data_IF_906507938079
#
_entry.id   IF_906507938079
#
_cell.length_a   1.000
_cell.length_b   1.000
_cell.length_c   1.000
_cell.angle_alpha   90.00
_cell.angle_beta   90.00
_cell.angle_gamma   90.00
#
_symmetry.space_group_name_H-M   'P 1'
#
loop_
_entity.id
_entity.type
_entity.pdbx_description
1 polymer ?
#
# COMPACT_ATOMS: atom_id res chain seq x y z
N UNK A 1 -130.79 75.84 181.04
CA UNK A 1 -129.99 77.01 180.43
C UNK A 1 -128.31 76.90 180.63
N UNK A 2 -127.78 75.94 181.21
CA UNK A 2 -126.85 75.95 181.91
C UNK A 2 -125.72 74.84 180.61
N UNK A 3 -127.15 73.87 180.73
CA UNK A 3 -126.41 72.49 179.42
C UNK A 3 -125.85 73.03 178.09
N UNK A 4 -127.27 73.87 177.35
CA UNK A 4 -126.37 74.19 176.31
C UNK A 4 -125.26 75.16 176.15
N UNK A 5 -125.18 75.92 177.19
CA UNK A 5 -123.97 76.64 177.05
C UNK A 5 -122.51 76.04 177.35
N UNK A 6 -122.25 74.67 178.04
CA UNK A 6 -121.36 73.66 178.65
C UNK A 6 -121.10 73.00 176.59
N UNK A 7 -122.05 72.87 176.43
CA UNK A 7 -121.96 71.84 175.01
C UNK A 7 -121.74 72.71 173.91
N UNK A 8 -121.81 73.60 173.97
CA UNK A 8 -121.44 75.32 172.93
C UNK A 8 -119.57 75.40 172.96
N UNK A 9 -119.65 75.58 174.33
CA UNK A 9 -117.97 75.36 174.85
C UNK A 9 -117.04 74.34 174.43
N UNK A 10 -117.80 72.99 175.12
CA UNK A 10 -116.75 71.88 174.74
C UNK A 10 -116.75 71.66 173.06
N UNK A 11 -117.67 71.91 172.15
CA UNK A 11 -118.03 72.24 170.66
C UNK A 11 -116.84 73.11 170.26
N UNK A 12 -116.63 74.30 170.87
CA UNK A 12 -115.90 75.60 170.08
C UNK A 12 -114.22 75.15 170.82
N UNK A 13 -114.57 74.58 172.07
CA UNK A 13 -112.84 73.66 172.53
C UNK A 13 -112.46 72.83 171.49
N UNK A 14 -113.56 71.84 171.38
CA UNK A 14 -113.01 70.40 170.05
C UNK A 14 -112.92 71.20 168.75
N UNK A 15 -113.62 72.68 168.28
CA UNK A 15 -113.16 72.97 166.71
C UNK A 15 -111.79 73.89 166.64
N UNK A 16 -111.12 74.30 168.06
CA UNK A 16 -110.17 74.73 168.16
C UNK A 16 -108.60 73.53 168.21
N UNK A 17 -109.41 72.79 168.72
CA UNK A 17 -108.47 71.32 169.06
C UNK A 17 -108.40 70.76 167.65
N UNK A 18 -109.25 70.74 166.80
CA UNK A 18 -109.50 70.24 165.42
C UNK A 18 -108.25 70.87 164.69
N UNK A 19 -108.52 72.49 164.76
CA UNK A 19 -107.48 73.44 163.80
C UNK A 19 -105.84 73.37 164.12
N UNK A 20 -106.03 73.20 165.53
CA UNK A 20 -104.73 72.75 166.02
C UNK A 20 -104.18 71.55 165.13
N UNK A 21 -104.70 70.08 165.42
CA UNK A 21 -104.01 69.11 165.09
C UNK A 21 -104.11 69.28 163.47
N UNK A 22 -104.82 70.01 162.71
CA UNK A 22 -105.28 70.19 161.59
C UNK A 22 -103.58 71.19 160.99
N UNK A 23 -103.40 72.23 161.56
CA UNK A 23 -102.25 72.96 161.62
C UNK A 23 -100.91 71.99 161.53
N UNK A 24 -100.77 71.78 162.82
CA UNK A 24 -99.37 70.43 163.25
C UNK A 24 -99.60 69.29 162.18
N UNK A 25 -100.70 69.09 161.61
CA UNK A 25 -100.52 67.71 160.64
C UNK A 25 -99.93 68.78 159.67
N UNK A 26 -100.33 69.27 158.83
CA UNK A 26 -100.01 70.38 157.74
C UNK A 26 -98.51 70.80 157.60
N UNK A 27 -97.88 71.39 159.32
CA UNK A 27 -97.10 71.80 159.04
C UNK A 27 -95.72 70.34 159.29
N UNK A 28 -96.18 69.23 159.72
CA UNK A 28 -95.48 68.07 159.27
C UNK A 28 -95.36 68.19 157.76
N UNK A 29 -96.31 67.63 157.36
CA UNK A 29 -96.36 67.69 155.23
C UNK A 29 -95.54 68.61 155.09
N UNK A 30 -95.91 69.70 155.36
CA UNK A 30 -94.92 70.39 154.64
C UNK A 30 -93.24 70.59 155.12
N UNK A 31 -92.90 69.92 156.03
CA UNK A 31 -91.41 69.73 156.63
C UNK A 31 -90.97 68.46 156.19
N UNK A 32 -91.95 67.43 155.93
CA UNK A 32 -91.83 66.28 155.08
C UNK A 32 -91.56 66.33 153.72
N UNK A 33 -92.12 67.41 152.80
CA UNK A 33 -91.74 68.07 151.44
C UNK A 33 -90.82 68.57 151.39
N UNK A 34 -90.20 69.30 152.27
CA UNK A 34 -89.23 70.23 152.15
C UNK A 34 -87.64 69.14 152.46
N UNK A 35 -87.79 68.31 153.08
CA UNK A 35 -86.90 66.81 153.52
C UNK A 35 -86.93 66.34 151.92
N UNK A 36 -88.03 65.88 151.30
CA UNK A 36 -88.23 64.95 150.33
C UNK A 36 -87.63 66.11 148.99
N UNK A 37 -87.87 67.42 149.12
CA UNK A 37 -86.75 68.31 147.38
C UNK A 37 -85.57 67.90 148.29
N UNK A 38 -85.08 68.56 148.93
CA UNK A 38 -83.75 68.29 149.54
C UNK A 38 -83.05 67.47 148.86
N UNK A 39 -84.04 65.94 149.15
CA UNK A 39 -83.41 64.62 149.31
C UNK A 39 -83.33 64.10 147.50
N UNK A 40 -84.26 64.82 146.87
CA UNK A 40 -84.07 64.74 145.28
C UNK A 40 -83.19 65.40 145.07
N UNK A 41 -83.04 66.75 145.43
CA UNK A 41 -81.78 67.60 145.01
C UNK A 41 -80.67 67.71 145.30
N UNK A 42 -80.28 66.58 146.17
CA UNK A 42 -78.83 65.93 146.77
C UNK A 42 -78.80 64.81 145.62
N UNK A 43 -79.94 63.68 145.26
CA UNK A 43 -79.80 62.96 144.46
C UNK A 43 -79.57 62.91 142.61
N UNK A 44 -80.28 64.27 142.96
CA UNK A 44 -79.70 64.94 140.70
C UNK A 44 -78.43 65.54 140.91
N UNK A 45 -77.88 66.13 142.05
CA UNK A 45 -75.97 66.42 142.10
C UNK A 45 -75.53 65.02 141.93
N UNK A 46 -75.76 64.30 142.70
CA UNK A 46 -74.91 62.84 142.20
C UNK A 46 -75.43 61.88 141.06
N UNK A 47 -76.07 62.39 140.34
CA UNK A 47 -76.36 61.78 138.89
C UNK A 47 -75.78 63.00 137.90
N UNK A 48 -76.06 63.98 137.90
CA UNK A 48 -75.06 65.02 136.89
C UNK A 48 -73.80 64.94 137.57
N UNK A 49 -73.23 64.64 138.54
CA UNK A 49 -71.91 64.13 138.63
C UNK A 49 -71.57 62.71 138.20
N UNK A 50 -72.04 61.57 138.17
CA UNK A 50 -71.70 60.34 137.27
C UNK A 50 -72.09 60.57 135.93
N UNK A 51 -73.00 61.53 135.34
CA UNK A 51 -73.40 61.62 133.88
C UNK A 51 -71.78 62.41 133.69
N UNK A 52 -71.38 63.71 134.16
CA UNK A 52 -70.31 64.58 133.98
C UNK A 52 -68.84 63.59 134.06
N UNK A 53 -68.93 62.39 135.01
CA UNK A 53 -67.86 61.50 134.65
C UNK A 53 -67.55 60.65 133.72
N UNK A 54 -68.88 59.81 133.84
CA UNK A 54 -69.19 59.10 132.25
C UNK A 54 -68.73 59.54 130.61
N UNK A 55 -69.26 61.33 130.59
CA UNK A 55 -68.80 62.04 129.53
C UNK A 55 -67.59 62.41 129.09
N UNK A 56 -66.80 62.31 130.43
CA UNK A 56 -65.39 62.29 130.74
C UNK A 56 -64.51 61.78 130.18
N UNK A 57 -65.12 60.27 130.59
CA UNK A 57 -64.58 59.05 130.28
C UNK A 57 -64.97 58.43 128.79
N UNK A 58 -65.54 58.61 128.08
CA UNK A 58 -66.42 58.37 127.08
C UNK A 58 -65.37 59.57 125.71
N UNK A 59 -65.32 61.06 126.14
CA UNK A 59 -64.51 61.21 125.49
C UNK A 59 -63.17 61.27 125.55
N UNK A 60 -62.15 60.53 126.48
CA UNK A 60 -60.80 60.02 126.83
C UNK A 60 -61.58 59.23 126.14
N UNK A 61 -61.78 57.92 125.77
CA UNK A 61 -61.83 56.65 125.08
C UNK A 61 -62.36 57.22 123.45
N UNK A 62 -63.27 58.32 123.22
CA UNK A 62 -62.67 58.64 121.52
C UNK A 62 -61.69 59.36 121.36
N UNK A 63 -61.50 59.72 122.19
CA UNK A 63 -59.86 60.49 121.71
C UNK A 63 -58.44 59.27 121.48
N UNK A 64 -58.70 58.00 122.35
CA UNK A 64 -57.78 57.47 122.35
C UNK A 64 -58.25 56.28 120.90
N UNK A 65 -59.28 56.71 120.70
CA UNK A 65 -59.94 55.39 119.62
C UNK A 65 -59.64 56.30 118.04
N UNK A 66 -58.93 57.64 118.03
CA UNK A 66 -58.81 58.80 116.94
C UNK A 66 -57.09 58.31 116.92
N UNK A 67 -56.58 57.89 117.90
CA UNK A 67 -55.52 57.98 117.56
C UNK A 67 -54.69 56.47 117.94
N UNK A 68 -55.45 55.26 117.90
CA UNK A 68 -55.56 54.39 117.24
C UNK A 68 -56.25 54.09 115.72
N UNK A 69 -56.79 54.53 115.30
CA UNK A 69 -56.84 54.60 113.82
C UNK A 69 -55.92 55.79 112.98
N UNK A 70 -55.34 56.75 113.58
CA UNK A 70 -54.25 57.24 113.02
C UNK A 70 -53.26 56.40 113.18
N UNK A 71 -52.95 55.50 114.05
CA UNK A 71 -51.82 54.89 113.92
C UNK A 71 -51.60 53.49 113.20
N UNK A 72 -52.78 53.02 113.18
CA UNK A 72 -53.26 51.79 111.57
C UNK A 72 -53.35 52.13 110.82
N UNK A 73 -53.60 53.35 110.35
CA UNK A 73 -53.24 54.16 108.99
C UNK A 73 -52.02 54.34 108.75
N UNK A 74 -51.08 55.07 109.26
CA UNK A 74 -49.63 54.71 109.32
C UNK A 74 -49.22 53.46 108.94
N UNK A 75 -49.21 52.49 109.96
CA UNK A 75 -48.53 51.32 109.94
C UNK A 75 -49.09 50.63 108.54
N UNK A 76 -50.30 50.78 108.16
CA UNK A 76 -50.76 50.25 106.87
C UNK A 76 -50.14 51.47 105.46
N UNK A 77 -49.68 52.22 105.91
CA UNK A 77 -48.73 53.15 104.56
C UNK A 77 -47.43 52.55 104.59
N UNK A 78 -46.76 51.96 105.56
CA UNK A 78 -45.56 52.08 106.06
C UNK A 78 -45.41 50.23 105.11
N UNK A 79 -46.30 49.44 105.28
CA UNK A 79 -46.77 48.15 104.94
C UNK A 79 -46.36 48.22 103.35
N UNK A 80 -47.56 49.04 103.20
CA UNK A 80 -47.94 48.97 101.60
C UNK A 80 -46.62 49.75 101.18
N UNK A 81 -45.78 50.58 101.40
CA UNK A 81 -44.61 50.97 100.86
C UNK A 81 -43.94 49.50 101.26
N UNK A 82 -43.52 49.11 101.96
CA UNK A 82 -42.43 48.00 102.55
C UNK A 82 -42.74 47.03 101.54
N UNK A 83 -44.33 46.70 101.19
CA UNK A 83 -44.65 45.18 99.77
C UNK A 83 -44.38 46.31 98.58
N UNK A 84 -44.31 47.41 98.44
CA UNK A 84 -44.00 47.90 97.07
C UNK A 84 -42.39 47.84 96.99
N UNK A 85 -41.94 48.16 97.71
CA UNK A 85 -40.42 47.82 97.44
C UNK A 85 -39.42 46.12 97.29
N UNK A 86 -40.47 45.27 98.10
CA UNK A 86 -40.31 44.15 97.78
C UNK A 86 -40.68 43.58 96.62
N UNK A 87 -42.33 43.85 95.68
CA UNK A 87 -42.05 43.31 94.69
C UNK A 87 -41.02 44.41 93.59
N UNK A 88 -40.91 45.59 93.67
CA UNK A 88 -39.97 45.73 92.57
C UNK A 88 -38.40 45.18 92.90
N UNK A 89 -38.16 45.11 94.07
CA UNK A 89 -37.02 44.01 94.14
C UNK A 89 -37.34 42.67 93.79
N UNK A 90 -38.16 42.11 93.94
CA UNK A 90 -38.46 40.77 93.49
C UNK A 90 -38.79 40.88 91.90
N UNK A 91 -39.50 41.82 91.43
CA UNK A 91 -39.48 41.93 89.56
C UNK A 91 -37.97 42.18 89.07
N UNK A 92 -37.19 42.63 89.81
CA UNK A 92 -35.66 42.84 89.22
C UNK A 92 -34.71 41.57 89.58
N UNK A 93 -35.05 40.83 90.65
CA UNK A 93 -34.38 39.39 90.10
C UNK A 93 -34.82 38.43 89.67
N UNK A 94 -36.23 38.71 89.59
CA UNK A 94 -37.23 37.47 88.16
C UNK A 94 -36.00 37.91 87.09
N UNK A 95 -36.11 39.07 86.84
CA UNK A 95 -35.61 39.62 85.01
C UNK A 95 -34.45 39.20 85.05
N UNK A 96 -33.24 39.44 86.49
CA UNK A 96 -31.82 39.08 86.35
C UNK A 96 -31.78 37.30 86.09
N UNK A 97 -32.82 36.89 86.71
CA UNK A 97 -32.61 35.48 86.43
C UNK A 97 -33.00 34.73 84.93
N UNK A 98 -34.36 35.69 84.29
CA UNK A 98 -34.65 35.17 83.31
C UNK A 98 -33.45 35.58 82.21
N UNK A 99 -32.91 36.98 82.31
CA UNK A 99 -31.51 37.04 81.58
C UNK A 99 -29.91 36.16 81.31
N UNK A 100 -30.00 35.71 82.65
CA UNK A 100 -29.35 34.50 83.25
C UNK A 100 -29.83 33.29 82.24
N UNK A 101 -30.58 33.01 82.23
CA UNK A 101 -31.46 31.82 81.21
C UNK A 101 -31.25 32.08 79.67
N UNK A 102 -31.48 33.22 79.35
CA UNK A 102 -31.34 33.43 78.22
C UNK A 102 -29.81 33.19 77.50
N UNK A 103 -29.03 33.75 78.28
CA UNK A 103 -27.33 33.60 78.09
C UNK A 103 -27.05 32.35 78.50
N UNK A 104 -27.29 31.62 79.23
CA UNK A 104 -27.34 30.09 79.13
C UNK A 104 -28.18 29.41 77.52
N UNK A 105 -29.04 29.76 77.60
CA UNK A 105 -29.60 29.01 76.22
C UNK A 105 -28.96 29.46 75.04
N UNK A 106 -28.53 30.80 74.66
CA UNK A 106 -27.77 31.30 73.43
C UNK A 106 -26.54 30.40 73.33
N UNK A 107 -25.48 30.53 75.00
CA UNK A 107 -24.40 29.55 74.81
C UNK A 107 -24.84 28.23 74.34
N UNK A 108 -25.50 27.64 75.07
CA UNK A 108 -26.00 26.44 74.49
C UNK A 108 -26.32 25.82 72.83
N UNK A 109 -26.98 26.82 72.60
CA UNK A 109 -27.23 26.87 70.92
C UNK A 109 -26.07 27.32 70.00
N UNK A 110 -25.30 28.12 70.71
CA UNK A 110 -23.68 28.33 69.87
C UNK A 110 -23.21 27.25 69.96
N UNK A 111 -22.86 26.75 71.31
CA UNK A 111 -22.10 25.19 71.27
C UNK A 111 -22.74 24.30 70.26
N UNK A 112 -23.89 23.87 70.21
CA UNK A 112 -24.38 22.86 69.51
C UNK A 112 -24.57 23.31 68.07
N UNK A 113 -24.52 24.35 67.83
CA UNK A 113 -24.10 24.97 66.17
C UNK A 113 -22.68 24.87 66.30
N UNK A 114 -21.57 24.93 66.98
CA UNK A 114 -20.54 24.45 66.31
C UNK A 114 -19.99 23.31 66.05
N UNK A 115 -20.87 22.72 67.20
CA UNK A 115 -20.29 21.10 67.00
C UNK A 115 -21.56 20.31 65.87
N UNK A 116 -22.42 20.66 65.25
CA UNK A 116 -22.85 20.10 63.61
C UNK A 116 -22.21 21.11 62.73
N UNK A 117 -21.45 22.15 62.78
CA UNK A 117 -20.69 22.85 61.87
C UNK A 117 -19.71 21.98 61.89
N UNK A 118 -18.78 21.36 63.15
CA UNK A 118 -17.72 20.24 63.37
C UNK A 118 -18.32 19.25 62.60
N UNK A 119 -19.03 18.51 62.71
CA UNK A 119 -19.42 17.11 62.32
C UNK A 119 -19.79 17.55 60.84
N UNK A 120 -20.53 18.37 60.01
CA UNK A 120 -20.37 19.01 58.64
C UNK A 120 -19.13 18.86 57.79
N UNK A 121 -18.09 19.39 58.38
CA UNK A 121 -16.79 19.27 58.20
C UNK A 121 -16.43 17.95 57.78
N UNK A 122 -16.20 17.50 59.11
CA UNK A 122 -15.88 16.22 58.89
C UNK A 122 -16.63 14.83 57.77
N UNK A 123 -17.77 15.06 57.72
CA UNK A 123 -18.13 14.66 56.68
C UNK A 123 -17.97 14.53 55.34
N UNK A 124 -17.65 16.01 55.17
CA UNK A 124 -17.15 16.40 53.94
C UNK A 124 -16.17 15.95 53.46
N UNK A 125 -14.99 15.77 54.62
CA UNK A 125 -13.54 15.25 54.26
C UNK A 125 -13.98 13.51 54.16
N UNK A 126 -14.86 12.92 54.74
CA UNK A 126 -14.85 11.85 54.37
C UNK A 126 -15.30 11.13 53.38
N UNK A 127 -16.43 12.10 52.49
CA UNK A 127 -17.00 12.37 51.28
C UNK A 127 -15.75 12.23 50.60
N UNK A 128 -15.60 13.11 50.78
CA UNK A 128 -13.53 13.29 49.85
C UNK A 128 -12.82 12.13 49.99
N UNK A 129 -12.60 11.83 50.86
CA UNK A 129 -11.74 10.63 50.58
C UNK A 129 -12.46 9.26 50.57
N UNK A 130 -13.81 9.08 50.33
CA UNK A 130 -14.24 8.28 49.82
C UNK A 130 -14.11 7.94 48.32
N UNK A 131 -14.88 9.54 47.51
CA UNK A 131 -14.61 10.03 46.23
C UNK A 131 -12.81 9.84 45.67
N UNK A 132 -11.96 10.30 46.83
CA UNK A 132 -10.76 9.73 46.24
C UNK A 132 -9.85 8.22 45.76
N UNK A 133 -10.59 7.55 47.11
CA UNK A 133 -10.08 6.08 46.90
C UNK A 133 -11.38 5.51 46.21
N UNK A 134 -11.74 5.54 45.64
CA UNK A 134 -13.09 5.25 44.21
C UNK A 134 -12.14 5.76 43.11
N UNK A 135 -11.54 6.70 42.94
CA UNK A 135 -10.86 7.38 41.85
C UNK A 135 -9.88 6.59 41.73
N UNK A 136 -9.18 6.29 42.68
CA UNK A 136 -7.53 5.86 42.87
C UNK A 136 -8.11 4.22 42.10
N UNK A 137 -8.98 3.72 42.77
CA UNK A 137 -9.49 2.07 42.25
C UNK A 137 -9.75 2.31 40.59
N UNK A 138 -10.54 3.06 40.27
CA UNK A 138 -10.88 3.21 38.75
C UNK A 138 -9.53 3.78 38.05
N UNK A 139 -8.97 4.54 38.52
CA UNK A 139 -7.46 4.71 38.08
C UNK A 139 -6.64 3.42 37.77
N UNK A 140 -6.61 2.75 38.57
CA UNK A 140 -6.14 1.45 38.90
C UNK A 140 -5.99 -0.10 38.05
N UNK A 141 -7.61 0.79 37.52
CA UNK A 141 -7.66 -0.62 36.19
C UNK A 141 -8.25 0.27 35.44
N UNK A 142 -7.92 1.42 34.88
CA UNK A 142 -7.72 1.99 33.91
C UNK A 142 -6.37 1.65 33.45
N UNK A 143 -5.19 1.60 34.44
CA UNK A 143 -3.90 1.46 33.87
C UNK A 143 -3.45 0.29 33.80
N UNK A 144 -4.26 -0.55 34.27
CA UNK A 144 -4.19 -2.22 33.95
C UNK A 144 -4.21 -2.69 32.86
N UNK A 145 -5.67 -2.22 32.40
CA UNK A 145 -5.80 -2.11 31.29
C UNK A 145 -5.24 -1.72 29.61
N UNK A 146 -5.01 -0.26 30.12
CA UNK A 146 -3.93 0.17 29.25
C UNK A 146 -2.65 -0.58 29.14
N UNK A 147 -2.14 -0.48 30.09
CA UNK A 147 -1.01 -1.79 30.01
C UNK A 147 -1.02 -3.47 28.90
N UNK A 148 -2.77 -3.79 29.28
CA UNK A 148 -3.28 -4.81 28.39
C UNK A 148 -2.89 -4.10 27.09
N UNK A 149 -3.30 -3.64 26.78
CA UNK A 149 -4.21 -2.96 25.48
C UNK A 149 -2.23 -2.74 24.83
N UNK A 150 -1.30 -2.00 25.81
CA UNK A 150 -0.27 -1.82 25.00
C UNK A 150 0.77 -3.34 25.25
N UNK A 151 0.09 -3.86 25.47
CA UNK A 151 1.28 -5.15 25.60
C UNK A 151 0.41 -6.30 24.49
N UNK A 152 -0.51 -6.04 24.20
CA UNK A 152 -1.54 -6.44 22.94
C UNK A 152 -1.04 -6.24 21.34
N UNK A 153 -1.12 -4.30 21.75
CA UNK A 153 -0.39 -4.03 20.34
C UNK A 153 1.14 -4.28 20.21
N UNK A 154 2.35 -4.52 21.04
CA UNK A 154 3.06 -4.62 20.77
C UNK A 154 3.44 -6.15 20.36
N UNK A 155 2.35 -7.25 20.42
CA UNK A 155 2.55 -8.46 20.28
C UNK A 155 2.43 -8.67 18.52
N UNK A 156 1.34 -7.60 18.38
CA UNK A 156 0.32 -7.41 16.87
C UNK A 156 1.77 -7.01 16.07
N UNK A 157 2.46 -5.98 16.18
CA UNK A 157 3.35 -5.55 15.88
C UNK A 157 4.74 -6.49 15.69
N UNK A 158 4.76 -7.10 16.40
CA UNK A 158 6.06 -8.30 16.25
C UNK A 158 4.93 -9.02 15.31
N UNK A 159 3.91 -9.28 15.09
CA UNK A 159 3.53 -10.49 14.28
C UNK A 159 3.42 -9.95 12.97
N UNK A 160 3.38 -8.59 12.81
CA UNK A 160 2.94 -8.07 11.49
C UNK A 160 5.03 -7.99 10.66
N UNK A 161 5.50 -7.33 11.96
CA UNK A 161 7.02 -7.79 11.69
C UNK A 161 7.60 -8.95 11.10
N UNK A 162 7.06 -10.10 11.83
CA UNK A 162 7.44 -11.48 10.82
C UNK A 162 7.20 -12.05 9.72
N UNK A 163 5.67 -11.44 9.17
CA UNK A 163 4.97 -11.79 8.26
C UNK A 163 5.57 -10.60 7.23
N UNK A 164 6.02 -9.74 7.75
CA UNK A 164 6.77 -8.77 6.25
C UNK A 164 7.74 -9.57 5.70
N UNK A 165 8.69 -9.43 7.13
CA UNK A 165 9.90 -10.43 6.92
C UNK A 165 10.15 -11.75 5.70
N UNK A 166 8.89 -12.77 6.70
CA UNK A 166 8.66 -13.59 5.18
C UNK A 166 8.39 -13.27 3.89
N UNK A 167 7.70 -12.14 3.85
CA UNK A 167 7.21 -11.63 2.44
C UNK A 167 8.37 -11.43 1.96
N UNK A 168 9.24 -10.44 2.48
CA UNK A 168 10.71 -10.06 1.71
C UNK A 168 11.73 -10.85 1.81
N UNK A 169 12.08 -11.64 2.49
CA UNK A 169 12.44 -13.31 2.51
C UNK A 169 12.12 -13.61 1.30
N UNK A 170 10.87 -14.04 1.16
CA UNK A 170 10.33 -14.80 -0.66
C UNK A 170 10.79 -14.07 -1.44
N UNK A 171 9.86 -12.70 -1.82
CA UNK A 171 10.53 -12.00 -2.72
C UNK A 171 12.22 -12.10 -3.07
N UNK A 172 13.35 -11.99 -2.26
CA UNK A 172 14.50 -11.67 -2.25
C UNK A 172 14.98 -13.53 -3.11
N UNK A 173 14.39 -14.57 -2.58
CA UNK A 173 14.53 -15.83 -2.94
C UNK A 173 14.03 -15.49 -4.84
N UNK A 174 13.06 -14.98 -4.59
CA UNK A 174 12.57 -15.20 -6.06
C UNK A 174 13.15 -14.60 -7.05
N UNK A 175 13.60 -12.90 -6.46
CA UNK A 175 14.37 -12.49 -7.38
C UNK A 175 15.75 -13.13 -7.49
N UNK A 176 16.60 -13.76 -6.71
CA UNK A 176 17.38 -14.25 -6.94
C UNK A 176 17.51 -15.42 -7.84
N UNK A 177 16.47 -15.95 -7.78
CA UNK A 177 15.73 -17.27 -8.85
C UNK A 177 16.18 -16.62 -10.21
N UNK A 178 15.09 -15.60 -10.36
CA UNK A 178 14.66 -14.86 -11.81
C UNK A 178 16.48 -14.45 -12.53
N UNK A 179 16.99 -14.31 -11.72
CA UNK A 179 18.20 -13.47 -11.80
C UNK A 179 19.38 -14.52 -12.08
N UNK A 180 19.28 -16.08 -11.21
CA UNK A 180 19.90 -17.28 -11.63
C UNK A 180 19.43 -17.63 -13.34
N UNK A 181 17.97 -17.62 -13.40
CA UNK A 181 17.27 -18.31 -14.63
C UNK A 181 18.25 -17.05 -16.01
N UNK A 182 17.57 -15.57 -15.88
CA UNK A 182 18.00 -14.77 -16.58
C UNK A 182 19.79 -15.08 -17.17
N UNK A 183 20.61 -15.27 -15.66
CA UNK A 183 22.42 -15.63 -16.11
C UNK A 183 22.59 -16.64 -16.68
N UNK A 184 21.88 -18.04 -16.35
CA UNK A 184 21.73 -19.10 -17.04
C UNK A 184 21.20 -18.80 -18.85
N UNK A 185 20.53 -18.22 -18.94
CA UNK A 185 19.66 -18.13 -20.53
C UNK A 185 21.35 -17.08 -21.39
N UNK A 186 22.00 -15.91 -20.64
CA UNK A 186 22.99 -15.81 -21.07
C UNK A 186 24.10 -16.47 -21.25
N UNK A 187 24.23 -17.07 -20.13
CA UNK A 187 25.58 -18.29 -20.44
C UNK A 187 25.51 -19.17 -21.44
N UNK A 188 24.22 -20.04 -22.01
CA UNK A 188 23.82 -20.83 -23.04
C UNK A 188 23.48 -20.16 -24.07
N UNK A 189 23.21 -18.73 -24.02
CA UNK A 189 23.34 -17.95 -25.72
C UNK A 189 24.12 -17.47 -26.37
N UNK A 190 25.60 -17.43 -24.97
CA UNK A 190 27.10 -17.22 -25.70
C UNK A 190 27.27 -18.29 -25.69
N UNK A 191 27.27 -19.50 -25.05
CA UNK A 191 27.40 -21.19 -25.71
C UNK A 191 27.38 -21.39 -26.76
N UNK A 192 26.40 -20.74 -27.11
CA UNK A 192 25.51 -21.77 -29.09
C UNK A 192 26.58 -20.89 -29.55
N UNK A 193 26.49 -19.49 -29.23
CA UNK A 193 26.91 -18.22 -30.06
C UNK A 193 28.62 -18.67 -30.51
N UNK A 194 28.81 -18.99 -29.48
CA UNK A 194 31.11 -19.67 -29.18
C UNK A 194 30.34 -20.93 -30.17
N UNK A 195 29.82 -22.13 -30.13
CA UNK A 195 29.75 -22.91 -30.77
C UNK A 195 29.43 -23.12 -32.29
N UNK A 196 28.46 -22.18 -32.69
CA UNK A 196 28.45 -21.78 -34.01
C UNK A 196 28.94 -20.77 -34.54
N UNK A 197 30.17 -19.86 -34.01
CA UNK A 197 31.65 -19.92 -34.44
C UNK A 197 32.87 -20.29 -34.78
N UNK A 198 32.60 -21.74 -33.87
CA UNK A 198 33.71 -22.85 -34.15
C UNK A 198 33.28 -23.71 -35.06
N UNK A 199 31.72 -24.35 -35.32
CA UNK A 199 31.66 -24.96 -36.41
C UNK A 199 31.69 -23.75 -37.82
N UNK A 200 31.68 -22.82 -37.85
CA UNK A 200 31.82 -21.56 -38.92
C UNK A 200 33.09 -21.73 -39.32
N UNK A 201 33.94 -21.71 -38.53
CA UNK A 201 35.52 -21.91 -38.78
C UNK A 201 35.99 -23.15 -38.99
N UNK A 202 35.24 -24.37 -38.45
CA UNK A 202 35.72 -25.78 -38.91
C UNK A 202 34.99 -25.80 -40.63
N UNK A 203 33.78 -25.39 -40.78
CA UNK A 203 33.72 -25.33 -42.13
C UNK A 203 34.67 -24.39 -43.55
N UNK A 204 34.89 -23.40 -42.69
CA UNK A 204 35.28 -22.73 -43.61
C UNK A 204 37.40 -23.33 -43.94
N UNK A 205 37.00 -24.41 -42.88
CA UNK A 205 39.04 -25.06 -42.62
C UNK A 205 38.56 -25.94 -43.79
N UNK A 206 37.07 -26.75 -43.85
CA UNK A 206 36.68 -27.96 -44.55
C UNK A 206 36.47 -27.13 -46.00
N UNK A 207 35.95 -26.54 -46.27
CA UNK A 207 35.70 -25.81 -48.05
C UNK A 207 36.94 -25.14 -47.97
N UNK A 208 37.85 -24.41 -47.35
CA UNK A 208 39.67 -24.16 -47.72
C UNK A 208 40.03 -25.86 -48.03
N UNK A 209 39.83 -26.81 -47.77
CA UNK A 209 40.56 -27.82 -47.79
C UNK A 209 39.77 -28.58 -49.11
N UNK A 210 38.75 -28.26 -49.69
CA UNK A 210 37.65 -28.94 -50.61
C UNK A 210 38.30 -28.17 -51.81
N UNK A 211 38.13 -27.10 -51.72
CA UNK A 211 38.64 -25.57 -52.91
C UNK A 211 40.28 -26.34 -52.93
N UNK A 212 41.29 -26.84 -52.34
CA UNK A 212 42.50 -26.70 -52.39
C UNK A 212 42.37 -28.16 -53.40
N UNK A 213 41.99 -28.66 -52.65
CA UNK A 213 41.67 -30.54 -53.75
C UNK A 213 41.40 -30.56 -55.02
N UNK A 214 40.38 -29.20 -55.57
CA UNK A 214 39.16 -29.21 -56.58
C UNK A 214 40.80 -28.69 -57.27
N UNK A 215 41.37 -27.27 -57.01
CA UNK A 215 42.08 -27.00 -57.49
C UNK A 215 43.26 -28.19 -58.17
N UNK A 216 43.92 -28.65 -56.98
CA UNK A 216 44.58 -29.94 -57.69
C UNK A 216 43.92 -30.44 -58.31
N UNK A 217 43.30 -31.57 -58.46
CA UNK A 217 42.49 -32.42 -59.70
C UNK A 217 41.86 -31.45 -61.04
N UNK A 218 41.97 -30.09 -60.86
CA UNK A 218 42.02 -29.57 -61.91
C UNK A 218 43.38 -29.32 -62.72
N UNK A 219 44.44 -28.87 -62.00
CA UNK A 219 45.49 -28.97 -62.42
C UNK A 219 45.99 -30.09 -63.43
N UNK A 220 45.58 -31.71 -62.68
CA UNK A 220 45.91 -32.55 -62.83
C UNK A 220 45.07 -33.18 -64.13
N UNK A 221 44.04 -32.63 -64.08
CA UNK A 221 42.93 -32.84 -65.54
C UNK A 221 44.08 -32.21 -66.58
N UNK A 222 43.81 -31.03 -66.85
CA UNK A 222 44.54 -29.91 -67.51
C UNK A 222 46.43 -30.63 -67.69
N UNK A 223 46.92 -31.31 -66.96
CA UNK A 223 47.82 -31.94 -67.08
C UNK A 223 48.17 -33.33 -68.02
N UNK A 224 47.37 -33.66 -67.28
CA UNK A 224 46.26 -35.31 -68.68
C UNK A 224 46.05 -34.64 -70.09
N UNK A 225 45.05 -33.83 -69.75
CA UNK A 225 44.59 -32.97 -71.29
C UNK A 225 46.04 -32.71 -72.07
N UNK A 226 47.21 -31.96 -71.78
CA UNK A 226 48.16 -31.46 -72.07
C UNK A 226 48.99 -32.50 -72.77
N UNK A 227 49.08 -33.35 -72.47
CA UNK A 227 49.47 -35.35 -72.47
C UNK A 227 48.88 -35.75 -73.52
N UNK A 228 47.65 -35.75 -73.59
CA UNK A 228 47.21 -36.45 -74.92
C UNK A 228 47.25 -35.62 -76.10
N UNK A 229 46.98 -34.36 -75.87
CA UNK A 229 47.11 -33.27 -77.06
C UNK A 229 48.32 -33.73 -77.65
N UNK A 230 49.38 -33.74 -76.97
CA UNK A 230 50.76 -34.08 -77.15
C UNK A 230 51.26 -35.20 -78.19
N UNK A 231 49.96 -36.05 -77.08
CA UNK A 231 49.91 -37.40 -78.10
C UNK A 231 49.59 -37.54 -79.57
N UNK A 232 48.09 -37.29 -79.31
CA UNK A 232 47.92 -37.20 -80.55
C UNK A 232 48.11 -35.97 -81.47
N UNK A 233 48.78 -34.98 -81.18
CA UNK A 233 49.85 -34.58 -82.47
C UNK A 233 51.11 -35.08 -82.77
N UNK A 234 51.34 -36.23 -81.65
CA UNK A 234 52.22 -37.19 -82.27
C UNK A 234 52.00 -38.24 -83.06
N UNK A 235 50.66 -38.83 -82.83
CA UNK A 235 50.10 -39.82 -83.79
C UNK A 235 50.05 -39.38 -84.99
N UNK A 236 49.37 -38.00 -85.10
CA UNK A 236 49.21 -37.35 -86.38
C UNK A 236 50.52 -37.25 -87.34
N UNK A 237 51.63 -36.88 -86.43
CA UNK A 237 52.84 -36.58 -87.35
C UNK A 237 53.44 -37.90 -87.89
N UNK A 238 53.21 -38.73 -87.18
CA UNK A 238 54.17 -40.13 -87.58
C UNK A 238 52.91 -41.26 -88.48
N UNK A 239 51.57 -40.74 -88.53
CA UNK A 239 50.94 -41.32 -89.37
C UNK A 239 51.31 -40.31 -91.10
N UNK A 240 51.65 -39.38 -90.96
CA UNK A 240 51.73 -38.50 -91.77
C UNK A 240 52.69 -38.65 -92.63
N UNK A 241 54.36 -39.03 -91.93
CA UNK A 241 54.90 -39.52 -92.51
C UNK A 241 55.26 -40.92 -93.07
N UNK A 242 53.98 -42.12 -92.32
CA UNK A 242 53.83 -42.99 -92.76
C UNK A 242 53.37 -43.51 -94.36
N UNK A 243 52.25 -42.42 -94.87
CA UNK A 243 51.40 -41.85 -95.55
C UNK A 243 52.43 -41.52 -97.30
N UNK A 244 53.17 -40.33 -96.38
CA UNK A 244 54.70 -39.95 -97.12
C UNK A 244 55.49 -41.14 -97.71
N UNK A 245 56.07 -42.01 -96.78
CA UNK A 245 56.44 -43.08 -97.20
C UNK A 245 55.81 -44.21 -98.10
N UNK A 246 54.52 -44.47 -97.89
CA UNK A 246 53.68 -44.90 -99.17
C UNK A 246 53.78 -43.98 -100.35
N UNK A 247 53.64 -42.97 -100.66
CA UNK A 247 53.12 -42.72 -102.04
C UNK A 247 54.97 -42.67 -102.25
N UNK A 248 56.21 -42.22 -101.59
CA UNK A 248 57.14 -42.82 -102.17
C UNK A 248 57.62 -43.97 -102.97
N UNK A 249 56.72 -44.95 -102.25
CA UNK A 249 56.97 -46.52 -102.35
C UNK A 249 56.23 -46.34 -103.76
N UNK A 250 54.78 -46.17 -104.33
CA UNK A 250 54.29 -45.97 -105.21
C UNK A 250 54.52 -45.43 -106.28
N UNK A 251 55.47 -43.78 -106.02
CA UNK A 251 56.33 -43.24 -106.66
C UNK A 251 57.11 -44.51 -107.71
N UNK A 252 58.09 -44.84 -106.88
CA UNK A 252 59.28 -45.97 -107.52
C UNK A 252 58.61 -47.09 -107.74
N UNK A 253 57.47 -47.80 -108.04
CA UNK A 253 56.50 -48.56 -108.53
C UNK A 253 56.40 -48.27 -109.71
N UNK A 254 55.50 -47.34 -109.81
CA UNK A 254 54.94 -46.57 -111.01
C UNK A 254 55.97 -46.41 -112.00
N UNK A 255 57.38 -45.67 -111.26
CA UNK A 255 58.65 -45.24 -112.23
C UNK A 255 59.19 -46.57 -113.13
N UNK A 256 59.20 -48.03 -111.94
CA UNK A 256 59.48 -49.31 -112.51
C UNK A 256 58.86 -49.86 -113.07
N UNK A 257 57.75 -49.51 -113.55
CA UNK A 257 57.04 -50.18 -114.54
C UNK A 257 56.57 -49.46 -115.97
N UNK A 258 57.07 -48.10 -115.74
CA UNK A 258 57.18 -47.21 -116.87
C UNK A 258 58.17 -47.76 -117.88
N UNK A 259 59.47 -48.11 -116.92
CA UNK A 259 60.77 -48.42 -117.73
C UNK A 259 61.04 -49.74 -118.35
N UNK A 260 59.77 -50.63 -117.19
CA UNK A 260 60.08 -52.03 -118.10
C UNK A 260 58.66 -52.18 -119.44
N UNK A 261 57.64 -51.38 -119.44
CA UNK A 261 57.04 -51.22 -120.72
C UNK A 261 57.23 -50.42 -121.62
N UNK A 262 58.14 -49.37 -121.83
CA UNK A 262 59.35 -49.13 -122.94
C UNK A 262 60.30 -49.72 -123.34
N UNK A 263 60.65 -50.81 -122.45
CA UNK A 263 62.05 -52.07 -122.69
C UNK A 263 61.01 -52.50 -123.75
N UNK A 264 59.79 -53.59 -123.80
CA UNK A 264 59.01 -54.26 -124.05
C UNK A 264 58.70 -53.46 -125.62
N UNK A 265 57.90 -52.45 -125.56
CA UNK A 265 58.17 -51.62 -126.83
C UNK A 265 59.27 -52.04 -127.85
N UNK A 266 60.20 -51.72 -127.14
CA UNK A 266 61.62 -51.64 -127.97
C UNK A 266 61.87 -52.58 -128.71
N UNK A 267 61.74 -53.81 -127.83
CA UNK A 267 61.83 -55.33 -127.82
C UNK A 267 61.07 -56.08 -129.29
N UNK A 268 59.47 -55.00 -129.09
CA UNK A 268 58.48 -55.83 -129.98
C UNK A 268 58.33 -54.99 -131.69
N UNK A 269 59.33 -53.58 -131.37
CA UNK A 269 59.56 -52.98 -132.79
C UNK A 269 61.04 -53.69 -133.21
N UNK A 270 61.68 -54.10 -132.76
CA UNK A 270 62.90 -55.06 -133.08
C UNK A 270 62.75 -56.56 -134.13
N UNK A 271 61.87 -57.17 -133.36
CA UNK A 271 61.62 -57.92 -133.79
C UNK A 271 60.37 -58.36 -135.21
N UNK A 272 59.48 -56.76 -135.25
CA UNK A 272 58.77 -56.80 -136.55
C UNK A 272 59.77 -56.43 -137.81
N UNK A 273 61.16 -55.93 -137.26
CA UNK A 273 62.17 -55.13 -138.72
C UNK A 273 63.01 -56.57 -138.87
N UNK A 274 63.32 -57.36 -138.20
CA UNK A 274 63.75 -58.63 -138.51
C UNK A 274 62.88 -59.51 -139.01
N UNK A 275 61.83 -59.58 -139.05
CA UNK A 275 60.50 -60.70 -139.92
C UNK A 275 60.38 -59.89 -141.32
N UNK A 276 60.42 -58.91 -140.96
CA UNK A 276 60.11 -57.73 -142.40
C UNK A 276 61.19 -58.01 -143.35
N UNK A 277 63.08 -58.15 -142.84
CA UNK A 277 64.25 -58.31 -143.41
C UNK A 277 64.04 -59.72 -144.00
N UNK A 278 63.66 -60.80 -143.28
CA UNK A 278 63.58 -62.05 -143.41
C UNK A 278 62.89 -62.79 -144.72
N UNK A 279 61.22 -62.06 -144.60
CA UNK A 279 60.78 -61.89 -146.33
C UNK A 279 60.74 -61.38 -147.19
N UNK A 280 61.44 -60.52 -147.08
CA UNK A 280 62.35 -59.71 -147.97
C UNK A 280 63.36 -60.37 -148.79
N UNK A 281 64.24 -61.02 -148.03
CA UNK A 281 65.24 -61.64 -148.69
C UNK A 281 65.13 -62.67 -149.37
N UNK A 282 64.14 -63.31 -148.87
CA UNK A 282 63.45 -65.00 -149.40
C UNK A 282 62.46 -64.36 -150.69
N UNK A 283 61.71 -63.29 -151.00
CA UNK A 283 61.09 -62.43 -151.91
C UNK A 283 62.01 -62.64 -152.89
N UNK A 284 63.36 -61.64 -153.04
CA UNK A 284 64.17 -61.23 -153.81
C UNK A 284 65.05 -62.78 -154.73
N UNK A 285 65.36 -63.38 -153.54
CA UNK A 285 65.69 -65.22 -154.14
C UNK A 285 64.97 -65.63 -155.02
N UNK A 286 63.44 -65.69 -154.65
CA UNK A 286 62.62 -66.52 -155.34
C UNK A 286 62.71 -65.66 -156.75
N UNK A 287 62.47 -64.17 -157.13
CA UNK A 287 62.28 -63.32 -158.31
C UNK A 287 63.69 -63.97 -159.10
N UNK A 288 65.27 -63.21 -158.61
CA UNK A 288 66.27 -64.01 -159.21
C UNK A 288 66.01 -65.72 -159.91
N UNK A 289 65.78 -66.64 -159.00
CA UNK A 289 64.98 -67.87 -159.75
C UNK A 289 64.37 -67.46 -161.26
N UNK A 290 63.27 -67.24 -161.30
CA UNK A 290 62.63 -66.45 -162.09
C UNK A 290 63.10 -66.14 -163.06
N UNK A 291 64.06 -65.07 -163.06
CA UNK A 291 64.78 -64.32 -163.70
C UNK A 291 65.52 -65.28 -164.88
N UNK A 292 66.30 -66.50 -163.81
CA UNK A 292 67.50 -67.23 -164.51
C UNK A 292 66.77 -68.37 -165.63
N UNK A 293 65.55 -68.50 -165.25
CA UNK A 293 65.20 -69.53 -165.85
C UNK A 293 64.43 -69.68 -167.29
N UNK A 294 63.74 -68.19 -167.31
CA UNK A 294 63.32 -67.11 -168.60
C UNK A 294 64.55 -67.05 -169.13
N UNK A 295 65.86 -67.04 -168.88
CA UNK A 295 66.79 -66.04 -169.77
C UNK A 295 67.44 -67.23 -171.15
N UNK A 296 66.47 -68.53 -170.16
CA UNK A 296 67.07 -69.81 -171.15
C UNK A 296 66.41 -69.84 -172.35
N UNK A 297 64.96 -69.65 -172.31
CA UNK A 297 64.02 -69.60 -173.18
C UNK A 297 63.29 -69.01 -173.86
N UNK A 298 63.86 -67.79 -174.17
CA UNK A 298 62.82 -66.68 -174.90
C UNK A 298 63.69 -65.72 -174.79
N UNK A 299 63.27 -64.52 -175.80
CA UNK A 299 64.11 -62.85 -176.26
C UNK A 299 63.12 -61.96 -175.78
N UNK A 300 62.35 -62.05 -174.77
CA UNK A 300 61.39 -61.05 -174.26
C UNK A 300 61.47 -60.75 -172.59
N UNK A 301 63.14 -60.38 -172.89
CA UNK A 301 63.29 -60.29 -170.96
C UNK A 301 63.10 -59.08 -170.05
N UNK A 302 62.15 -58.23 -171.35
CA UNK A 302 62.29 -56.74 -170.79
C UNK A 302 61.44 -56.53 -169.88
N UNK A 303 60.38 -57.00 -169.48
CA UNK A 303 59.30 -57.14 -168.51
C UNK A 303 59.54 -57.22 -166.87
N UNK A 304 60.71 -58.76 -167.06
CA UNK A 304 61.00 -58.59 -166.02
C UNK A 304 62.34 -58.37 -165.10
N UNK A 305 62.92 -57.75 -166.27
CA UNK A 305 63.93 -56.43 -165.13
C UNK A 305 63.41 -55.60 -164.84
N UNK A 306 62.16 -55.18 -165.27
CA UNK A 306 61.56 -53.79 -164.91
C UNK A 306 60.90 -53.68 -163.66
N UNK A 307 60.18 -55.50 -163.17
CA UNK A 307 60.03 -55.23 -162.14
C UNK A 307 60.80 -55.36 -161.33
N UNK A 308 62.09 -55.76 -161.28
CA UNK A 308 63.21 -56.02 -160.58
C UNK A 308 63.66 -54.70 -160.23
N UNK A 309 64.04 -53.93 -161.08
CA UNK A 309 64.70 -52.38 -160.61
C UNK A 309 63.86 -51.44 -159.85
N UNK A 310 62.37 -51.45 -160.05
CA UNK A 310 61.51 -50.37 -159.47
C UNK A 310 61.02 -51.00 -157.86
N UNK A 311 61.63 -52.38 -157.32
CA UNK A 311 61.22 -52.78 -155.99
C UNK A 311 62.21 -52.51 -155.01
N UNK A 312 62.78 -50.58 -154.80
CA UNK A 312 63.07 -50.14 -154.11
C UNK A 312 62.37 -49.19 -153.35
N UNK A 313 61.37 -49.58 -152.68
CA UNK A 313 61.17 -49.03 -151.34
C UNK A 313 60.43 -47.69 -151.31
N UNK A 314 58.96 -48.03 -150.97
CA UNK A 314 58.11 -46.70 -150.87
C UNK A 314 56.63 -47.35 -149.77
N UNK A 315 56.89 -47.47 -148.50
CA UNK A 315 55.57 -48.40 -147.86
C UNK A 315 56.25 -48.18 -146.21
N UNK A 316 55.90 -47.35 -145.54
CA UNK A 316 56.27 -47.37 -144.29
C UNK A 316 56.51 -45.90 -143.65
N UNK A 317 55.50 -45.57 -142.70
CA UNK A 317 55.33 -43.91 -141.94
C UNK A 317 56.13 -43.46 -141.30
N UNK A 318 56.03 -42.19 -140.95
CA UNK A 318 56.39 -41.44 -139.86
C UNK A 318 55.67 -40.15 -139.87
N UNK A 319 54.84 -39.89 -138.79
CA UNK A 319 55.71 -38.77 -137.99
C UNK A 319 54.27 -39.04 -136.66
N UNK A 320 55.30 -38.98 -135.94
CA UNK A 320 54.66 -38.32 -134.35
C UNK A 320 56.06 -37.69 -133.55
N UNK A 321 55.83 -36.72 -133.40
CA UNK A 321 56.46 -35.84 -131.74
C UNK A 321 56.15 -34.71 -131.89
N UNK A 322 55.99 -33.99 -130.41
CA UNK A 322 55.58 -32.92 -130.13
C UNK A 322 55.05 -32.83 -128.95
N UNK A 323 55.57 -32.81 -127.75
CA UNK A 323 55.31 -32.67 -126.26
C UNK A 323 55.97 -31.18 -125.76
N UNK A 324 55.07 -30.67 -125.44
CA UNK A 324 55.23 -29.77 -124.23
C UNK A 324 53.95 -30.07 -123.25
N UNK A 325 54.58 -29.84 -121.78
CA UNK A 325 53.74 -29.77 -120.54
C UNK A 325 53.63 -28.30 -120.47
N UNK A 326 52.81 -27.80 -119.90
CA UNK A 326 52.93 -27.03 -118.27
C UNK A 326 51.61 -27.07 -117.45
N UNK A 327 51.51 -27.21 -116.28
CA UNK A 327 50.43 -26.80 -115.15
C UNK A 327 49.12 -26.25 -114.90
N UNK A 328 48.33 -25.95 -114.49
CA UNK A 328 48.23 -24.74 -113.30
C UNK A 328 47.64 -25.84 -112.00
N UNK A 329 48.63 -25.28 -111.10
CA UNK A 329 48.53 -25.53 -109.65
C UNK A 329 48.02 -24.58 -109.15
N UNK A 330 47.11 -23.89 -108.60
CA UNK A 330 46.22 -22.56 -107.84
C UNK A 330 47.43 -22.71 -106.11
N UNK A 331 47.72 -21.44 -106.37
CA UNK A 331 47.78 -20.67 -104.95
C UNK A 331 48.47 -19.77 -104.43
N UNK A 332 48.46 -18.73 -104.24
CA UNK A 332 48.99 -17.73 -103.36
C UNK A 332 47.26 -16.63 -103.01
N UNK A 333 47.66 -15.59 -102.07
CA UNK A 333 48.30 -15.91 -100.63
C UNK A 333 47.33 -15.22 -99.48
N UNK A 334 47.02 -15.20 -98.39
CA UNK A 334 47.50 -14.78 -96.93
C UNK A 334 46.78 -13.51 -97.09
N UNK A 335 46.50 -13.16 -95.23
CA UNK A 335 46.35 -12.08 -94.69
C UNK A 335 45.27 -11.88 -93.59
N UNK A 336 45.34 -12.70 -92.46
CA UNK A 336 45.89 -11.48 -91.13
C UNK A 336 44.94 -10.57 -90.95
N UNK A 337 43.79 -10.67 -89.83
CA UNK A 337 44.31 -10.11 -88.31
C UNK A 337 43.67 -9.03 -88.09
N UNK A 338 42.45 -8.58 -87.24
CA UNK A 338 42.27 -8.41 -86.21
C UNK A 338 41.48 -9.26 -85.01
#
# INVERSE_FOLDING_TARGET
MERKCKEAILREEEKAHQRYMNRLALCRDQLEQIKERKHQADLAKLEDKREGEEIQRLSQLYQLELLRKMEKEREEKVERQRLYHEHVANQKIIKAVEEQKQMEEDDWIRAHFKAKQTIAKLMKEKEEEMRRLTQEHQDKITRQLAAQMSEVLKSEDERIARDIAKKEAAWEKEQKEKEAKKKAVIESIAEHRATVAKMKLEKEREEKAESKKELIALVEKNQIYLETEKAQKQRQRDANVEVQKIQIQQMAEKKAKEQQEKQADLDYSAQKELIALRKEHEFQKYAKQVIESESRTTHHLYPLLKASKDIRGLGGGLFSRGNEGINPGFQAQDVAEV
#
